data_IF_749459844361
#
_entry.id   IF_749459844361
#
_cell.length_a   1.000
_cell.length_b   1.000
_cell.length_c   1.000
_cell.angle_alpha   90.00
_cell.angle_beta   90.00
_cell.angle_gamma   90.00
#
_symmetry.space_group_name_H-M   'P 1'
#
loop_
_entity.id
_entity.type
_entity.pdbx_description
1 polymer ?
#
# COMPACT_ATOMS: atom_id res chain seq x y z
N UNK A 1 -17.58 32.85 -59.44
CA UNK A 1 -16.28 32.40 -58.72
C UNK A 1 -16.17 32.33 -57.32
N UNK A 2 -16.65 31.39 -56.46
CA UNK A 2 -16.60 31.57 -55.04
C UNK A 2 -16.37 29.70 -54.30
N UNK A 3 -15.20 30.20 -53.88
CA UNK A 3 -14.54 28.61 -53.48
C UNK A 3 -15.16 28.25 -52.35
N UNK A 4 -15.74 26.89 -52.76
CA UNK A 4 -15.79 25.95 -51.49
C UNK A 4 -14.51 25.46 -51.02
N UNK A 5 -14.24 25.13 -49.95
CA UNK A 5 -14.08 24.21 -49.03
C UNK A 5 -13.55 24.38 -47.78
N UNK A 6 -14.32 22.88 -47.19
CA UNK A 6 -13.72 22.23 -45.60
C UNK A 6 -13.41 22.85 -44.65
N UNK A 7 -14.24 23.03 -43.41
CA UNK A 7 -14.31 22.84 -42.08
C UNK A 7 -13.78 21.89 -41.63
N UNK A 8 -12.71 21.22 -41.34
CA UNK A 8 -12.07 19.92 -40.58
C UNK A 8 -12.66 20.00 -39.46
N UNK A 9 -13.44 19.18 -39.39
CA UNK A 9 -13.97 18.62 -37.86
C UNK A 9 -12.92 17.74 -37.14
N UNK A 10 -11.83 18.08 -36.13
CA UNK A 10 -11.01 17.35 -35.68
C UNK A 10 -11.72 17.01 -34.33
N UNK A 11 -12.29 15.59 -34.87
CA UNK A 11 -13.27 14.86 -33.23
C UNK A 11 -11.58 14.02 -32.68
N UNK A 12 -11.80 15.14 -31.39
CA UNK A 12 -11.15 14.68 -30.61
C UNK A 12 -11.51 13.51 -29.92
N UNK A 13 -11.11 11.94 -30.22
CA UNK A 13 -11.62 11.00 -29.26
C UNK A 13 -10.94 11.18 -27.96
N UNK A 14 -11.24 11.52 -26.75
CA UNK A 14 -11.32 11.55 -25.63
C UNK A 14 -11.41 10.25 -25.20
N UNK A 15 -10.07 9.36 -25.47
CA UNK A 15 -10.20 8.12 -24.70
C UNK A 15 -10.02 8.63 -23.19
N UNK A 16 -11.25 8.52 -22.56
CA UNK A 16 -11.77 7.99 -21.35
C UNK A 16 -11.25 7.52 -21.24
N UNK A 17 -10.07 6.91 -20.30
CA UNK A 17 -9.14 6.15 -19.35
C UNK A 17 -10.81 5.70 -18.42
N UNK A 18 -11.24 4.60 -18.45
CA UNK A 18 -11.92 3.87 -17.17
C UNK A 18 -11.27 4.15 -16.39
N UNK A 19 -11.82 4.84 -15.37
CA UNK A 19 -11.21 4.51 -14.01
C UNK A 19 -11.41 3.15 -13.58
N UNK A 20 -10.80 2.30 -14.11
CA UNK A 20 -11.22 0.98 -13.51
C UNK A 20 -11.65 0.65 -12.20
N UNK A 21 -12.98 0.24 -12.47
CA UNK A 21 -14.10 0.14 -11.38
C UNK A 21 -13.44 -1.18 -10.86
N UNK A 22 -12.61 -0.49 -9.67
CA UNK A 22 -11.78 -1.57 -8.73
C UNK A 22 -13.10 -1.16 -7.63
N UNK A 23 -13.44 -2.70 -7.42
CA UNK A 23 -14.69 -3.14 -6.35
C UNK A 23 -13.64 -3.79 -5.10
N UNK A 24 -13.19 -3.01 -4.19
CA UNK A 24 -12.15 -3.62 -3.35
C UNK A 24 -12.92 -4.81 -2.44
N UNK A 25 -11.98 -5.56 -2.02
CA UNK A 25 -12.63 -6.84 -1.19
C UNK A 25 -12.06 -6.71 -0.13
N UNK A 26 -12.66 -7.83 0.96
CA UNK A 26 -12.43 -7.41 1.99
C UNK A 26 -11.24 -8.51 2.61
N UNK A 27 -10.19 -8.09 3.60
CA UNK A 27 -9.11 -8.75 3.76
C UNK A 27 -10.04 -9.81 4.76
N UNK A 28 -9.08 -11.37 4.67
CA UNK A 28 -9.86 -12.42 5.53
C UNK A 28 -10.07 -12.02 7.20
N UNK A 29 -10.50 -12.43 7.48
CA UNK A 29 -11.02 -12.40 9.44
C UNK A 29 -9.87 -12.07 10.14
N UNK A 30 -8.58 -13.00 9.72
CA UNK A 30 -7.60 -13.37 10.68
C UNK A 30 -6.78 -11.98 9.91
N UNK A 31 -6.50 -11.67 9.28
CA UNK A 31 -5.54 -10.68 8.76
C UNK A 31 -6.29 -9.53 9.34
N UNK A 32 -7.43 -9.42 9.32
CA UNK A 32 -8.03 -8.33 9.74
C UNK A 32 -7.83 -7.69 11.37
N UNK A 33 -7.78 -9.39 12.02
CA UNK A 33 -7.24 -9.19 13.09
C UNK A 33 -6.14 -8.27 13.37
N UNK A 34 -5.07 -8.99 12.72
CA UNK A 34 -3.93 -8.50 12.75
C UNK A 34 -3.47 -6.82 12.33
N UNK A 35 -4.09 -6.71 11.28
CA UNK A 35 -3.78 -5.55 11.14
C UNK A 35 -4.72 -4.28 11.54
N UNK A 36 -5.98 -4.25 11.67
CA UNK A 36 -6.71 -3.30 12.53
C UNK A 36 -6.37 -2.30 13.40
N UNK A 37 -5.69 -3.58 14.27
CA UNK A 37 -4.92 -2.78 15.91
C UNK A 37 -3.95 -2.02 14.97
N UNK A 38 -3.00 -2.29 14.19
CA UNK A 38 -2.00 -1.56 13.75
C UNK A 38 -2.58 -0.18 13.13
N UNK A 39 -3.49 -0.59 12.47
CA UNK A 39 -3.39 0.71 11.47
C UNK A 39 -4.52 1.70 11.96
N UNK A 40 -5.50 1.37 13.24
CA UNK A 40 -5.62 2.55 14.30
C UNK A 40 -4.62 3.31 15.13
N UNK A 41 -3.69 2.43 15.78
CA UNK A 41 -2.56 3.03 16.05
C UNK A 41 -1.97 3.83 15.45
N UNK A 42 -1.77 3.36 13.91
CA UNK A 42 -0.87 4.76 13.13
C UNK A 42 -1.78 5.91 12.45
N UNK A 43 -3.01 5.58 12.17
CA UNK A 43 -4.21 6.74 12.30
C UNK A 43 -3.63 7.44 13.15
N UNK A 44 -3.87 7.41 14.59
CA UNK A 44 -3.41 8.21 15.77
C UNK A 44 -2.16 8.71 15.87
N UNK A 45 -1.42 8.03 15.93
CA UNK A 45 -0.31 8.62 15.84
C UNK A 45 0.42 9.30 14.51
N UNK A 46 -0.59 9.24 13.43
CA UNK A 46 -0.23 10.28 12.45
C UNK A 46 -0.60 11.56 12.61
N UNK A 47 -1.85 12.10 13.39
CA UNK A 47 -2.72 12.43 13.89
C UNK A 47 -1.88 13.64 15.16
N UNK A 48 -0.78 13.01 15.73
CA UNK A 48 0.30 13.77 16.16
C UNK A 48 1.63 14.18 16.04
N UNK A 49 1.27 13.55 14.78
CA UNK A 49 3.27 13.76 14.38
C UNK A 49 2.91 14.72 13.30
N UNK A 50 2.21 14.88 12.68
CA UNK A 50 1.93 15.87 11.74
C UNK A 50 0.00 16.92 12.05
N UNK A 51 0.99 18.09 11.20
CA UNK A 51 -0.93 19.24 11.14
C UNK A 51 -1.17 18.84 10.20
N UNK A 52 -2.49 19.20 10.00
CA UNK A 52 -3.92 18.90 8.84
C UNK A 52 -3.11 19.45 7.58
N UNK A 53 -1.67 20.52 7.52
CA UNK A 53 -1.34 21.13 6.34
C UNK A 53 0.28 20.32 6.43
N UNK A 54 0.30 18.99 6.88
CA UNK A 54 1.22 18.24 6.63
C UNK A 54 2.75 18.70 7.42
N UNK A 55 3.22 19.63 8.13
CA UNK A 55 3.90 20.19 9.12
C UNK A 55 4.15 18.91 10.15
N UNK A 56 5.53 18.23 10.15
CA UNK A 56 6.07 17.64 11.36
C UNK A 56 5.73 18.08 13.05
N UNK A 57 5.37 17.80 14.02
CA UNK A 57 5.44 18.00 15.18
C UNK A 57 6.20 17.51 16.05
N UNK A 58 6.75 16.30 15.81
CA UNK A 58 7.56 15.35 16.71
C UNK A 58 6.94 14.31 16.44
N UNK A 59 7.53 13.29 17.73
CA UNK A 59 7.56 12.16 17.87
C UNK A 59 6.20 11.81 18.25
N UNK A 60 5.15 10.58 18.20
CA UNK A 60 4.24 10.38 19.06
C UNK A 60 4.18 9.47 19.85
N UNK A 61 3.74 9.55 21.10
CA UNK A 61 3.58 8.98 22.43
C UNK A 61 3.82 7.13 21.67
N UNK A 62 2.18 7.08 20.39
CA UNK A 62 2.25 6.05 19.92
C UNK A 62 2.88 5.28 18.73
N UNK A 63 4.40 5.45 19.22
CA UNK A 63 5.36 5.10 18.14
C UNK A 63 5.83 3.65 18.68
N UNK A 64 6.15 3.22 19.88
CA UNK A 64 6.32 1.94 20.61
C UNK A 64 5.73 1.26 20.29
N UNK A 65 4.20 1.40 20.33
CA UNK A 65 3.34 0.00 19.99
C UNK A 65 2.99 -0.10 18.90
N UNK A 66 3.02 0.91 17.72
CA UNK A 66 3.06 1.03 16.26
C UNK A 66 4.26 0.00 15.48
N UNK A 67 5.78 0.25 15.84
CA UNK A 67 7.06 -0.61 15.64
C UNK A 67 6.58 -2.11 16.13
N UNK A 68 6.06 -1.84 17.54
CA UNK A 68 6.06 -3.28 18.58
C UNK A 68 4.95 -4.27 17.20
N UNK A 69 3.90 -3.71 17.09
CA UNK A 69 2.95 -4.50 16.08
C UNK A 69 3.10 -4.75 14.74
N UNK A 70 4.07 -3.93 14.30
CA UNK A 70 4.47 -3.82 12.85
C UNK A 70 5.20 -4.68 12.94
N UNK A 71 6.74 -4.76 13.70
CA UNK A 71 7.16 -6.01 13.82
C UNK A 71 6.93 -7.40 14.62
N UNK A 72 5.35 -7.35 14.93
CA UNK A 72 4.60 -8.96 15.18
C UNK A 72 4.37 -9.41 14.18
N UNK A 73 3.51 -8.46 12.83
CA UNK A 73 3.26 -8.69 11.49
C UNK A 73 4.05 -9.29 10.57
N UNK A 74 5.40 -8.50 10.89
CA UNK A 74 6.38 -9.54 9.86
C UNK A 74 6.80 -10.36 10.51
N UNK A 75 7.18 -11.06 11.82
CA UNK A 75 7.20 -12.05 12.22
C UNK A 75 6.05 -13.03 11.72
N UNK A 76 5.08 -12.90 11.80
CA UNK A 76 3.69 -13.94 10.93
C UNK A 76 3.73 -14.46 9.67
N UNK A 77 4.24 -15.77 9.55
CA UNK A 77 4.55 -16.77 8.59
C UNK A 77 3.12 -17.48 8.31
N UNK A 78 2.18 -16.78 8.88
CA UNK A 78 0.73 -17.14 8.53
C UNK A 78 -0.03 -17.17 7.06
N UNK A 79 -0.83 -17.91 6.74
CA UNK A 79 -1.47 -16.78 5.59
C UNK A 79 -2.10 -15.56 5.67
N UNK A 80 -2.66 -15.01 6.66
CA UNK A 80 -3.10 -13.74 7.44
C UNK A 80 -1.97 -12.91 7.69
N UNK A 81 -0.96 -13.43 8.25
CA UNK A 81 0.33 -12.72 7.80
C UNK A 81 0.74 -11.99 6.35
N UNK A 82 0.56 -12.76 5.84
CA UNK A 82 1.20 -12.87 4.07
C UNK A 82 0.15 -11.83 3.32
N UNK A 83 -1.56 -12.08 3.94
CA UNK A 83 -2.24 -10.55 3.33
C UNK A 83 -2.01 -9.35 4.33
N UNK A 84 -1.17 -9.52 5.29
CA UNK A 84 -1.56 -8.36 6.43
C UNK A 84 0.04 -7.51 5.84
N UNK A 85 0.95 -8.54 5.33
CA UNK A 85 2.46 -7.71 4.46
C UNK A 85 1.98 -7.20 3.03
N UNK A 86 1.34 -7.58 2.78
CA UNK A 86 0.65 -7.62 1.20
C UNK A 86 -0.35 -6.07 1.11
N UNK A 87 -0.87 -6.32 2.58
CA UNK A 87 -1.77 -5.09 2.69
C UNK A 87 -1.21 -3.79 2.56
N UNK A 88 0.15 -3.97 4.06
CA UNK A 88 1.18 -2.84 4.67
C UNK A 88 1.64 -2.33 3.17
N UNK A 89 2.25 -3.19 2.12
CA UNK A 89 2.94 -2.53 1.10
C UNK A 89 1.98 -1.32 0.58
N UNK A 90 0.61 -1.17 0.44
CA UNK A 90 -0.07 -0.47 0.15
C UNK A 90 -0.33 1.30 0.85
N UNK A 91 0.05 1.42 2.06
CA UNK A 91 -0.20 2.34 3.19
C UNK A 91 1.47 2.68 3.50
N UNK A 92 1.44 3.56 3.84
CA UNK A 92 2.59 4.72 3.87
C UNK A 92 2.92 4.17 5.65
N UNK A 93 3.99 3.13 5.89
CA UNK A 93 4.55 3.39 7.46
C UNK A 93 5.56 3.94 7.84
N UNK A 94 6.47 4.81 6.86
CA UNK A 94 7.64 5.85 7.36
C UNK A 94 8.62 4.14 6.41
N UNK A 95 9.81 5.52 6.04
CA UNK A 95 10.83 5.32 5.10
C UNK A 95 11.52 3.66 5.43
N UNK A 96 11.84 4.04 6.68
CA UNK A 96 12.14 2.30 7.56
C UNK A 96 11.76 1.18 7.68
N UNK A 97 10.14 1.33 8.00
CA UNK A 97 9.11 0.43 8.20
C UNK A 97 9.17 -0.35 6.34
N UNK A 98 8.84 0.89 5.27
CA UNK A 98 8.58 0.58 4.18
C UNK A 98 10.15 -0.31 3.75
N UNK A 99 11.07 0.03 3.94
CA UNK A 99 12.31 -1.00 3.61
C UNK A 99 12.36 -2.18 4.07
N UNK A 100 11.19 -2.38 5.36
CA UNK A 100 11.73 -3.57 6.19
C UNK A 100 10.62 -4.42 5.35
N UNK A 101 9.50 -3.77 5.11
CA UNK A 101 8.39 -4.45 4.52
C UNK A 101 8.96 -4.93 2.99
N UNK A 102 9.16 -4.23 2.48
CA UNK A 102 10.07 -4.72 1.34
C UNK A 102 11.13 -6.13 1.36
N UNK A 103 11.97 -6.27 2.08
CA UNK A 103 12.79 -7.05 2.62
C UNK A 103 11.93 -8.30 2.90
N UNK A 104 11.04 -7.77 3.58
CA UNK A 104 10.31 -9.72 4.61
C UNK A 104 9.37 -9.93 3.12
N UNK A 105 8.78 -9.30 2.50
CA UNK A 105 8.33 -9.74 0.67
C UNK A 105 9.20 -10.39 -0.13
N UNK A 106 10.20 -9.93 0.02
CA UNK A 106 11.64 -10.45 -0.45
C UNK A 106 11.35 -12.12 -0.17
N UNK A 107 11.90 -12.34 1.21
CA UNK A 107 12.27 -13.55 1.95
C UNK A 107 10.90 -14.06 2.00
N UNK A 108 9.53 -13.51 2.32
CA UNK A 108 8.06 -14.70 1.93
C UNK A 108 8.60 -15.44 0.55
N UNK A 109 8.79 -14.63 -0.84
CA UNK A 109 9.34 -15.64 -1.95
C UNK A 109 7.80 -15.46 -2.46
N UNK A 110 7.69 -16.14 -3.44
CA UNK A 110 6.32 -16.26 -5.09
C UNK A 110 5.23 -16.34 -4.51
N UNK A 111 5.09 -16.46 -3.40
CA UNK A 111 3.86 -16.99 -2.73
C UNK A 111 3.29 -15.51 -2.29
N UNK A 112 3.90 -14.59 -2.53
CA UNK A 112 3.12 -13.32 -1.96
C UNK A 112 2.82 -12.44 -2.74
N UNK A 113 3.43 -12.67 -4.77
CA UNK A 113 3.45 -12.21 -5.64
C UNK A 113 1.60 -11.98 -6.15
N UNK A 114 0.75 -13.11 -5.91
CA UNK A 114 -0.58 -13.02 -6.30
C UNK A 114 -1.31 -12.27 -5.12
N UNK A 115 -1.32 -12.50 -3.87
CA UNK A 115 -1.64 -10.97 -3.47
C UNK A 115 -1.04 -9.73 -3.61
N UNK A 116 0.14 -9.59 -3.95
CA UNK A 116 0.59 -8.45 -4.29
C UNK A 116 0.00 -7.58 -5.42
N UNK A 117 -0.29 -8.49 -6.32
CA UNK A 117 -0.70 -8.04 -7.54
C UNK A 117 -2.54 -7.63 -8.00
N UNK A 118 -3.00 -8.59 -6.81
CA UNK A 118 -4.58 -8.02 -6.60
C UNK A 118 -4.59 -6.86 -5.79
N UNK A 119 -3.56 -6.34 -4.58
CA UNK A 119 -4.22 -5.25 -3.61
C UNK A 119 -3.88 -4.22 -4.44
N UNK A 120 -2.45 -4.34 -5.59
CA UNK A 120 -2.26 -3.23 -6.29
C UNK A 120 -3.67 -2.87 -7.27
N UNK A 121 -4.27 -3.40 -7.31
CA UNK A 121 -5.23 -3.22 -8.38
C UNK A 121 -6.11 -2.47 -7.69
N UNK A 122 -6.61 -3.44 -6.27
CA UNK A 122 -7.41 -2.68 -5.41
C UNK A 122 -7.29 -3.21 -4.73
N UNK A 123 -6.92 -2.00 -3.38
CA UNK A 123 -6.57 -2.26 -1.83
C UNK A 123 -7.70 -2.90 -1.07
N UNK A 124 -7.98 -3.95 -0.66
CA UNK A 124 -9.15 -4.33 0.04
C UNK A 124 -9.06 -3.68 1.38
N UNK A 125 -10.02 -3.69 1.86
CA UNK A 125 -11.45 -2.70 3.41
C UNK A 125 -10.85 -3.83 4.25
N UNK A 126 -10.09 -2.95 5.54
CA UNK A 126 -10.00 -3.35 6.78
C UNK A 126 -11.12 -3.32 7.99
N UNK A 127 -12.01 -1.84 7.35
CA UNK A 127 -13.37 -1.63 7.85
C UNK A 127 -13.14 -0.17 9.32
N UNK A 128 -11.77 0.24 8.29
CA UNK A 128 -11.74 1.83 9.13
C UNK A 128 -11.12 2.92 8.48
N UNK A 129 -12.03 2.48 7.05
CA UNK A 129 -11.97 3.51 5.70
C UNK A 129 -12.63 4.52 6.16
N UNK A 130 -12.60 5.69 5.41
CA UNK A 130 -11.37 6.26 4.81
C UNK A 130 -9.68 6.40 5.54
N UNK A 131 -8.90 5.81 5.30
CA UNK A 131 -7.74 6.34 6.09
C UNK A 131 -7.36 7.77 5.60
N UNK A 132 -6.53 7.95 6.72
CA UNK A 132 -5.65 9.49 6.33
C UNK A 132 -5.19 9.74 5.05
N UNK A 133 -4.74 11.28 4.64
CA UNK A 133 -4.13 11.09 3.38
C UNK A 133 -3.02 10.71 3.62
N UNK A 134 -2.25 10.81 4.87
CA UNK A 134 -0.60 10.64 5.03
C UNK A 134 -0.56 9.51 5.73
N UNK A 135 -1.96 8.65 5.08
CA UNK A 135 -1.46 6.99 5.92
C UNK A 135 -1.67 6.11 4.82
N UNK A 136 -2.75 6.82 3.68
CA UNK A 136 -2.76 6.00 2.07
C UNK A 136 -1.59 6.20 1.73
N UNK A 137 -0.86 5.37 0.87
CA UNK A 137 0.86 5.09 0.53
C UNK A 137 0.75 5.84 -0.54
N UNK A 138 1.94 6.36 -1.04
CA UNK A 138 3.12 6.46 -2.13
C UNK A 138 3.55 5.08 -2.41
N UNK A 139 3.48 4.13 -1.36
CA UNK A 139 3.80 3.05 -1.49
C UNK A 139 3.81 1.52 -2.42
N UNK A 140 4.41 1.32 -3.51
CA UNK A 140 4.91 0.28 -4.72
C UNK A 140 5.46 -0.80 -4.31
N UNK A 141 5.47 -1.80 -4.65
CA UNK A 141 6.21 -2.84 -4.63
C UNK A 141 7.43 -2.45 -5.32
N UNK A 142 9.00 -2.07 -5.11
CA UNK A 142 9.64 -1.76 -6.02
C UNK A 142 9.75 -2.84 -7.00
N UNK A 143 10.47 -2.31 -8.61
CA UNK A 143 10.18 -3.19 -9.05
C UNK A 143 11.37 -4.70 -9.28
N UNK A 144 12.94 -3.88 -8.41
CA UNK A 144 13.86 -4.90 -7.61
C UNK A 144 13.22 -6.12 -6.81
N UNK A 145 12.18 -5.33 -5.98
CA UNK A 145 12.14 -6.25 -5.04
C UNK A 145 10.96 -8.04 -5.80
N UNK A 146 10.33 -7.29 -7.10
CA UNK A 146 9.40 -8.24 -7.64
C UNK A 146 10.27 -9.42 -8.62
N UNK A 147 11.29 -8.85 -8.97
CA UNK A 147 12.68 -9.41 -9.68
C UNK A 147 13.69 -9.93 -8.69
N UNK A 148 13.55 -9.83 -7.21
CA UNK A 148 14.38 -10.49 -6.44
C UNK A 148 13.68 -11.94 -5.82
N UNK A 149 12.13 -11.36 -5.51
CA UNK A 149 11.24 -12.93 -5.81
C UNK A 149 11.33 -13.66 -6.09
N UNK A 150 11.30 -13.23 -7.86
CA UNK A 150 11.21 -14.17 -9.18
C UNK A 150 12.74 -15.10 -9.14
N UNK A 151 13.40 -14.64 -8.89
CA UNK A 151 15.10 -15.03 -8.63
C UNK A 151 15.33 -15.97 -7.12
N UNK A 152 14.22 -16.00 -6.19
CA UNK A 152 14.36 -16.81 -5.48
C UNK A 152 15.83 -15.94 -4.23
N UNK A 153 15.48 -15.04 -4.35
CA UNK A 153 16.73 -14.02 -3.55
C UNK A 153 16.55 -14.35 -2.09
N UNK A 154 17.20 -13.77 -1.11
CA UNK A 154 17.04 -13.39 0.21
C UNK A 154 18.01 -11.86 0.54
N UNK A 155 16.28 -11.38 1.22
CA UNK A 155 17.18 -9.79 1.76
C UNK A 155 17.56 -10.32 2.71
N UNK A 156 19.00 -9.84 2.74
CA UNK A 156 19.50 -9.63 4.41
C UNK A 156 20.01 -8.38 4.64
N UNK A 157 19.64 -8.39 5.89
CA UNK A 157 19.69 -6.44 6.64
C UNK A 157 21.71 -6.86 7.20
N UNK A 158 22.47 -6.07 6.08
CA UNK A 158 23.63 -5.92 6.27
C UNK A 158 24.15 -4.76 7.80
#
# INVERSE_FOLDING_TARGET
MKIMTNTIICILLVTAASADDCKPSKLSDQAIKLIKPLMELRVRQNKEQFTEDGRWRGESQYTPDVEKRFYSILKNRSKAGDEAVAYLLNVYMGEHSGEELVCEVINRGKRMLPLIREYKKCIPLIGIEPLHKFVRGSGYLPQYAEEGILKDEKCTHE
#
